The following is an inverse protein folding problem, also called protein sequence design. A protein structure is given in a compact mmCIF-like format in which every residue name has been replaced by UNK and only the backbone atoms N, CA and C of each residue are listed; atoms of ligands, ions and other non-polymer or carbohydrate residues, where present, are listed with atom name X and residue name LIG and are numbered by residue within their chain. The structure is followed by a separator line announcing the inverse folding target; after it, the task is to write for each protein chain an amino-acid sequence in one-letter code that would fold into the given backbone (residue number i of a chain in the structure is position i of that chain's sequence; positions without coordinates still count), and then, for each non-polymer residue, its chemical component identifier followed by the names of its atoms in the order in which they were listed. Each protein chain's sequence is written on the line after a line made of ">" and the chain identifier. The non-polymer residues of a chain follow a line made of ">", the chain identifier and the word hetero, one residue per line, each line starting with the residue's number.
data_IF_590643821987
#
_entry.id   IF_590643821987
#
_cell.length_a   1.000
_cell.length_b   1.000
_cell.length_c   1.000
_cell.angle_alpha   90.00
_cell.angle_beta   90.00
_cell.angle_gamma   90.00
#
_symmetry.space_group_name_H-M   'P 1'
#
loop_
_entity.id
_entity.type
_entity.pdbx_description
1 polymer ?
#
# COMPACT_ATOMS: atom_id res chain seq x y z
N UNK A 1 3.03 -27.25 -6.27
CA UNK A 1 2.50 -25.51 -6.72
C UNK A 1 3.19 -24.59 -6.57
N UNK A 2 3.01 -23.60 -7.83
CA UNK A 2 3.62 -22.30 -7.86
C UNK A 2 3.05 -21.11 -6.78
N UNK A 3 3.45 -21.15 -5.84
CA UNK A 3 3.47 -20.27 -4.85
C UNK A 3 3.97 -18.68 -5.16
N UNK A 4 2.86 -17.62 -5.16
CA UNK A 4 3.41 -16.18 -5.65
C UNK A 4 2.93 -15.34 -4.51
N UNK A 5 3.66 -14.06 -4.73
CA UNK A 5 3.56 -12.97 -3.52
C UNK A 5 2.55 -11.90 -4.47
N UNK A 6 1.89 -11.22 -3.64
CA UNK A 6 1.64 -9.67 -3.86
C UNK A 6 1.66 -8.68 -3.23
N UNK A 7 1.87 -7.79 -3.75
CA UNK A 7 2.53 -6.71 -2.83
C UNK A 7 1.81 -5.16 -2.55
N UNK A 8 0.79 -4.82 -2.01
CA UNK A 8 0.48 -3.96 -1.84
C UNK A 8 1.59 -2.79 -1.73
N UNK A 9 1.77 -1.48 -2.33
CA UNK A 9 2.72 -0.87 -2.28
C UNK A 9 2.95 0.66 -1.25
N UNK A 10 1.59 1.42 -1.31
CA UNK A 10 1.56 2.68 -0.39
C UNK A 10 1.37 2.26 1.41
N UNK A 11 2.38 2.01 1.86
CA UNK A 11 2.42 1.82 3.45
C UNK A 11 3.04 1.00 3.43
N UNK A 12 3.34 -0.59 2.55
CA UNK A 12 3.76 -1.22 2.21
C UNK A 12 5.41 -2.03 2.28
N UNK A 13 5.54 -1.28 0.97
CA UNK A 13 6.90 -1.45 -0.10
C UNK A 13 7.76 0.18 0.03
N UNK A 14 7.05 1.05 -0.15
CA UNK A 14 7.17 2.56 0.18
C UNK A 14 6.46 3.25 1.24
N UNK A 15 7.44 4.33 1.83
CA UNK A 15 6.81 4.77 2.74
C UNK A 15 6.24 6.13 2.27
N UNK A 16 5.10 5.90 1.13
CA UNK A 16 4.65 6.94 0.67
C UNK A 16 3.82 8.00 1.47
N UNK A 17 2.90 7.21 2.62
CA UNK A 17 2.53 8.30 3.62
C UNK A 17 2.99 8.87 4.78
N UNK A 18 4.20 8.55 5.14
CA UNK A 18 5.16 9.40 5.44
C UNK A 18 5.27 10.96 5.19
N UNK A 19 5.38 11.06 3.57
CA UNK A 19 5.85 11.85 2.27
C UNK A 19 4.48 12.74 2.04
N UNK A 20 2.85 12.22 2.68
CA UNK A 20 1.79 12.23 2.16
C UNK A 20 1.65 13.34 3.91
N UNK A 21 1.92 12.61 4.79
CA UNK A 21 2.19 13.38 6.02
C UNK A 21 2.61 14.44 6.74
N UNK A 22 3.95 14.60 5.42
CA UNK A 22 4.69 15.88 5.70
C UNK A 22 4.00 16.92 5.21
N UNK A 23 3.21 16.66 3.47
CA UNK A 23 2.83 18.12 3.07
C UNK A 23 1.75 18.25 3.64
N UNK A 24 0.38 17.12 4.07
CA UNK A 24 -0.58 18.02 4.41
C UNK A 24 -0.22 19.07 6.19
N UNK A 25 0.64 18.16 6.60
CA UNK A 25 0.81 19.57 7.58
C UNK A 25 1.93 21.08 7.37
N UNK A 26 2.69 20.87 6.23
CA UNK A 26 3.16 21.64 5.48
C UNK A 26 2.27 22.86 4.91
N UNK A 27 1.43 22.13 4.45
CA UNK A 27 0.00 22.84 4.04
C UNK A 27 -0.82 23.80 4.88
N UNK A 28 -1.08 23.08 5.92
CA UNK A 28 -1.72 23.48 6.87
C UNK A 28 -1.01 24.53 7.70
N UNK A 29 0.17 24.41 7.55
CA UNK A 29 1.26 25.09 8.75
C UNK A 29 1.13 26.62 8.03
N UNK A 30 1.05 26.81 6.54
CA UNK A 30 1.04 27.81 5.47
C UNK A 30 -0.06 28.64 5.27
N UNK A 31 -1.28 27.80 5.97
CA UNK A 31 -2.43 28.42 6.16
C UNK A 31 -2.69 28.73 8.01
N UNK A 32 -1.79 28.68 8.31
CA UNK A 32 -1.91 29.41 10.21
C UNK A 32 -3.01 27.90 10.70
N UNK A 33 -2.84 27.07 10.39
CA UNK A 33 -3.58 25.66 11.00
C UNK A 33 -2.40 24.87 11.65
N UNK A 34 -3.43 24.28 12.48
CA UNK A 34 -2.25 23.03 13.42
C UNK A 34 -3.14 22.02 13.01
N UNK A 35 -2.97 20.85 12.51
CA UNK A 35 -3.47 20.11 12.11
C UNK A 35 -3.78 18.97 13.40
N UNK A 36 -5.01 18.58 13.99
CA UNK A 36 -4.67 17.03 15.06
C UNK A 36 -3.88 15.76 15.00
N UNK A 37 -3.28 15.33 16.20
CA UNK A 37 -3.07 14.24 15.89
C UNK A 37 -3.65 13.24 15.15
N UNK A 38 -5.07 13.24 15.53
CA UNK A 38 -6.57 12.24 14.77
C UNK A 38 -6.19 12.46 13.07
N UNK A 39 -5.91 13.70 12.69
CA UNK A 39 -5.76 13.72 11.42
C UNK A 39 -5.15 12.69 10.21
N UNK A 40 -3.82 12.56 10.52
CA UNK A 40 -3.35 11.12 10.01
C UNK A 40 -4.14 9.88 9.90
N UNK A 41 -4.73 9.90 10.83
CA UNK A 41 -5.25 8.27 11.28
C UNK A 41 -6.88 8.30 10.00
N UNK A 42 -7.69 9.68 10.01
CA UNK A 42 -8.48 9.84 9.68
C UNK A 42 -8.62 10.05 7.81
N UNK A 43 -7.45 10.30 7.39
CA UNK A 43 -7.05 10.73 6.24
C UNK A 43 -6.43 9.74 5.29
N UNK A 44 -5.69 8.36 6.46
CA UNK A 44 -4.85 7.91 5.94
C UNK A 44 -5.75 6.46 4.94
N UNK A 45 -5.37 6.09 3.86
CA UNK A 45 -6.03 5.68 3.17
C UNK A 45 -7.55 5.83 2.68
N UNK A 46 -7.74 6.88 2.43
CA UNK A 46 -9.10 7.47 2.12
C UNK A 46 -8.91 7.70 0.75
N UNK A 47 -10.18 8.39 0.02
CA UNK A 47 -9.57 9.01 -1.43
C UNK A 47 -10.96 9.71 -1.60
N UNK A 48 -11.02 10.65 -2.87
CA UNK A 48 -12.56 11.20 -3.45
C UNK A 48 -13.20 12.13 -2.50
N UNK A 49 -14.59 12.03 -2.08
CA UNK A 49 -15.30 12.72 -1.03
C UNK A 49 -15.26 12.14 0.13
N UNK A 50 -15.20 11.68 1.07
CA UNK A 50 -14.29 10.75 1.89
C UNK A 50 -13.02 11.83 2.53
N UNK A 51 -12.33 11.73 1.52
CA UNK A 51 -10.97 12.60 1.98
C UNK A 51 -11.37 14.30 1.46
N UNK A 52 -12.45 14.42 1.14
CA UNK A 52 -12.22 15.77 0.72
C UNK A 52 -12.63 16.62 2.03
N UNK A 53 -14.04 15.91 2.60
CA UNK A 53 -14.92 16.45 3.98
C UNK A 53 -13.66 16.28 5.05
N UNK A 54 -12.63 15.35 5.12
CA UNK A 54 -11.57 15.35 6.18
C UNK A 54 -10.74 16.83 6.37
N UNK A 55 -10.55 17.04 4.83
CA UNK A 55 -9.70 18.39 4.53
C UNK A 55 -10.85 19.57 4.65
N UNK A 56 -11.85 19.49 4.49
CA UNK A 56 -13.12 20.66 4.86
C UNK A 56 -13.25 20.77 6.44
N UNK A 57 -13.26 19.72 6.88
CA UNK A 57 -12.85 19.45 8.81
C UNK A 57 -12.19 20.17 9.07
N UNK A 58 -10.58 19.94 8.75
CA UNK A 58 -9.50 19.88 9.64
C UNK A 58 -9.37 21.51 9.13
N UNK A 59 -8.89 21.65 7.78
CA UNK A 59 -8.51 22.98 6.93
C UNK A 59 -9.21 23.78 7.13
N UNK A 60 -11.04 23.43 7.55
CA UNK A 60 -11.88 24.78 7.83
C UNK A 60 -12.02 25.69 6.40
N UNK A 61 -12.06 24.96 5.57
CA UNK A 61 -12.95 24.84 4.45
C UNK A 61 -13.74 24.83 4.10
N UNK A 62 -14.66 25.42 2.95
CA UNK A 62 -15.58 25.22 2.71
C UNK A 62 -15.86 23.90 1.00
N UNK A 63 -14.40 23.19 0.53
CA UNK A 63 -13.99 22.20 -0.79
C UNK A 63 -13.07 22.28 -0.42
N UNK A 64 -12.19 21.38 0.20
CA UNK A 64 -11.03 20.44 -0.16
C UNK A 64 -10.17 19.93 -1.33
N UNK A 65 -10.93 20.11 -2.35
CA UNK A 65 -10.28 19.63 -3.66
C UNK A 65 -9.07 20.22 -3.82
N UNK A 66 -8.82 21.57 -3.50
CA UNK A 66 -7.75 22.56 -3.79
C UNK A 66 -6.30 22.10 -3.20
N UNK A 67 -6.72 21.96 -1.74
CA UNK A 67 -5.93 21.15 -0.80
C UNK A 67 -5.19 20.14 -1.05
N UNK A 68 -6.30 18.92 -1.16
CA UNK A 68 -5.89 17.67 -2.04
C UNK A 68 -5.29 17.78 -3.12
N UNK A 69 -5.48 18.65 -4.27
CA UNK A 69 -4.65 18.49 -5.34
C UNK A 69 -3.39 18.92 -5.17
N UNK A 70 -3.11 20.20 -4.49
CA UNK A 70 -1.60 20.97 -4.17
C UNK A 70 -1.12 19.52 -3.44
N UNK A 71 -1.44 19.11 -2.31
CA UNK A 71 -0.81 18.13 -1.73
C UNK A 71 -0.11 16.97 -2.47
N UNK A 72 -1.44 16.38 -3.33
CA UNK A 72 -0.88 15.30 -4.28
C UNK A 72 0.17 15.83 -5.42
N UNK A 73 0.51 16.96 -5.64
CA UNK A 73 1.30 17.55 -6.83
C UNK A 73 2.75 17.62 -6.06
N UNK A 74 2.62 18.44 -5.07
CA UNK A 74 3.67 18.19 -3.84
C UNK A 74 4.57 16.68 -3.79
N UNK A 75 4.02 15.58 -3.50
CA UNK A 75 4.16 14.38 -3.18
C UNK A 75 4.66 14.17 -4.41
N UNK A 76 3.81 14.30 -5.48
CA UNK A 76 4.21 13.64 -7.07
C UNK A 76 5.39 14.37 -7.08
N UNK A 77 6.17 15.25 -7.26
CA UNK A 77 7.34 16.40 -7.51
C UNK A 77 8.47 15.40 -6.40
N UNK A 78 7.91 15.07 -5.51
CA UNK A 78 9.08 14.53 -4.59
C UNK A 78 9.49 13.15 -4.89
N UNK A 79 8.21 12.75 -4.93
CA UNK A 79 8.59 11.03 -5.55
C UNK A 79 8.89 10.78 -6.70
N UNK A 80 9.01 11.81 -7.39
CA UNK A 80 9.92 11.82 -8.54
C UNK A 80 11.13 11.84 -9.05
N UNK A 81 11.83 11.96 -7.70
CA UNK A 81 13.02 12.63 -7.30
C UNK A 81 13.57 11.04 -6.74
N UNK A 82 12.78 10.49 -5.65
CA UNK A 82 13.20 9.34 -5.07
C UNK A 82 11.92 9.12 -3.79
N UNK A 83 12.02 7.50 -4.12
CA UNK A 83 10.50 6.95 -3.20
C UNK A 83 11.16 6.38 -2.12
N UNK A 84 10.85 6.95 -0.67
CA UNK A 84 11.23 6.32 0.64
C UNK A 84 10.98 4.24 0.46
N UNK A 85 11.79 3.85 0.99
CA UNK A 85 11.26 2.67 1.00
C UNK A 85 11.16 2.08 2.55
N UNK A 86 10.39 1.33 2.81
CA UNK A 86 9.87 0.65 4.19
C UNK A 86 10.96 -0.17 4.05
N UNK A 87 11.70 -0.86 5.48
CA UNK A 87 12.13 -0.96 6.17
C UNK A 87 12.30 -2.98 5.20
N UNK A 88 13.35 -3.30 5.10
CA UNK A 88 13.08 -4.83 4.71
C UNK A 88 13.09 -4.55 2.91
N UNK A 89 12.51 -3.32 2.49
CA UNK A 89 11.89 -3.42 1.30
C UNK A 89 13.08 -4.52 -0.11
N UNK A 90 13.91 -3.53 0.14
CA UNK A 90 15.49 -4.32 -0.93
C UNK A 90 15.36 -5.58 -0.83
N UNK A 91 15.24 -5.74 0.27
CA UNK A 91 16.01 -7.66 1.09
C UNK A 91 15.04 -8.45 0.58
N UNK A 92 13.81 -7.82 0.49
CA UNK A 92 12.28 -9.31 0.45
C UNK A 92 12.57 -9.50 -0.65
N UNK A 93 12.35 -8.47 -1.79
CA UNK A 93 12.44 -8.03 -3.07
C UNK A 93 13.55 -9.05 -3.69
N UNK A 94 15.02 -8.86 -3.20
CA UNK A 94 15.77 -9.59 -3.76
C UNK A 94 16.38 -11.32 -3.41
N UNK A 95 15.66 -11.91 -2.27
CA UNK A 95 15.57 -12.80 -1.78
C UNK A 95 14.41 -13.25 -2.55
N UNK A 96 13.05 -12.93 -2.87
CA UNK A 96 11.78 -13.41 -3.38
C UNK A 96 12.48 -13.71 -4.90
N UNK A 97 13.25 -12.94 -5.53
CA UNK A 97 13.16 -12.79 -7.05
C UNK A 97 14.21 -13.94 -7.36
N UNK A 98 15.47 -14.04 -6.25
CA UNK A 98 16.53 -14.54 -6.57
C UNK A 98 16.16 -16.48 -6.26
N UNK A 99 15.20 -16.34 -5.30
CA UNK A 99 13.82 -17.85 -6.05
C UNK A 99 13.18 -18.25 -7.04
N UNK A 100 13.27 -17.49 -7.74
CA UNK A 100 12.10 -17.85 -9.00
C UNK A 100 10.88 -17.18 -8.58
N UNK A 101 10.37 -16.73 -7.28
CA UNK A 101 8.83 -16.14 -6.95
C UNK A 101 8.46 -15.50 -7.60
N UNK A 102 6.85 -15.78 -8.75
CA UNK A 102 6.28 -14.72 -8.75
C UNK A 102 5.89 -13.53 -8.41
N UNK A 103 6.10 -12.17 -8.72
CA UNK A 103 5.83 -11.05 -7.98
C UNK A 103 4.76 -10.71 -8.85
N UNK A 104 4.19 -9.61 -8.13
CA UNK A 104 2.73 -8.81 -8.36
C UNK A 104 2.80 -7.74 -7.25
N UNK A 105 2.35 -6.37 -7.94
CA UNK A 105 1.67 -5.16 -7.17
C UNK A 105 -0.05 -5.02 -7.62
N UNK A 106 -0.20 -5.31 -6.58
CA UNK A 106 -2.25 -4.83 -6.17
C UNK A 106 -2.18 -3.74 -5.50
N UNK A 107 -2.56 -2.84 -5.95
CA UNK A 107 -2.25 -1.41 -5.39
C UNK A 107 -3.63 -0.64 -5.39
N UNK A 108 -4.27 0.24 -4.78
CA UNK A 108 -5.32 1.25 -4.72
C UNK A 108 -5.06 2.73 -5.85
N UNK A 109 -3.18 2.41 -6.01
CA UNK A 109 -2.85 3.51 -6.61
C UNK A 109 -3.42 3.21 -8.22
N UNK A 110 -3.12 4.65 -9.14
CA UNK A 110 -3.46 4.35 -10.69
C UNK A 110 -2.07 3.88 -11.23
N UNK A 111 -2.32 3.15 -12.09
CA UNK A 111 -1.31 2.43 -13.02
C UNK A 111 -0.02 2.99 -13.27
N UNK A 112 -0.20 4.57 -13.97
CA UNK A 112 0.59 5.42 -14.82
C UNK A 112 1.27 6.00 -13.09
N UNK A 113 1.10 6.11 -11.62
CA UNK A 113 1.70 6.15 -10.29
C UNK A 113 2.59 5.10 -10.17
N UNK A 114 2.13 3.87 -9.88
CA UNK A 114 2.93 2.80 -9.83
C UNK A 114 4.11 2.28 -10.71
N UNK A 115 3.77 2.65 -11.92
CA UNK A 115 4.96 2.27 -12.65
C UNK A 115 5.69 3.04 -12.43
N UNK A 116 5.65 4.50 -12.41
CA UNK A 116 6.66 5.89 -12.01
C UNK A 116 7.54 5.66 -10.71
N UNK A 117 6.39 5.01 -9.47
CA UNK A 117 7.46 4.47 -8.33
C UNK A 117 8.21 3.32 -8.25
N UNK A 118 7.75 2.64 -9.18
CA UNK A 118 8.55 1.29 -9.48
C UNK A 118 10.33 1.59 -10.18
N UNK A 119 9.79 2.22 -11.48
CA UNK A 119 10.73 2.77 -12.27
C UNK A 119 11.92 3.62 -11.51
N UNK A 120 11.48 4.91 -11.09
CA UNK A 120 12.45 5.28 -9.82
C UNK A 120 13.04 4.81 -8.53
N UNK A 121 12.19 3.79 -8.27
CA UNK A 121 12.92 2.81 -7.20
C UNK A 121 13.93 1.61 -7.72
N UNK A 122 13.89 1.77 -8.91
CA UNK A 122 14.35 0.65 -10.07
C UNK A 122 14.10 -0.87 -9.53
N UNK A 123 12.88 -0.74 -9.34
CA UNK A 123 11.79 -2.15 -8.84
C UNK A 123 10.90 -2.78 -9.66
N UNK A 124 10.85 -2.50 -11.11
CA UNK A 124 10.02 -2.83 -12.23
C UNK A 124 10.67 -4.19 -12.41
N UNK A 125 11.97 -4.70 -12.79
CA UNK A 125 12.14 -5.96 -13.28
C UNK A 125 11.94 -6.80 -12.05
N UNK A 126 11.33 -6.76 -10.99
CA UNK A 126 10.99 -7.62 -9.75
C UNK A 126 9.57 -8.44 -9.91
N UNK A 127 8.88 -7.54 -10.74
CA UNK A 127 7.39 -7.45 -10.43
C UNK A 127 7.34 -8.04 -11.97
N UNK A 128 6.40 -9.38 -12.03
CA UNK A 128 5.93 -10.15 -13.56
C UNK A 128 4.40 -9.12 -13.75
N UNK A 129 3.63 -8.62 -12.92
CA UNK A 129 2.47 -7.96 -12.89
C UNK A 129 2.03 -6.87 -11.77
N UNK A 130 1.37 -5.78 -12.50
CA UNK A 130 0.56 -5.13 -11.84
C UNK A 130 -0.74 -5.05 -12.09
N UNK A 131 -1.71 -4.86 -10.71
CA UNK A 131 -2.95 -4.57 -10.55
C UNK A 131 -3.29 -3.59 -9.73
N UNK A 132 -3.47 -2.21 -10.33
CA UNK A 132 -4.05 -0.82 -10.36
C UNK A 132 -5.59 -0.60 -9.77
N UNK A 133 -5.74 0.18 -9.24
CA UNK A 133 -6.91 0.79 -8.93
C UNK A 133 -8.04 1.34 -9.53
N UNK A 134 -7.46 1.68 -10.94
CA UNK A 134 -8.02 2.04 -11.94
C UNK A 134 -8.47 1.20 -13.09
N UNK A 135 -7.73 -0.03 -12.84
CA UNK A 135 -8.65 -1.40 -13.42
C UNK A 135 -9.75 -2.10 -12.60
N UNK A 136 -10.09 -2.23 -11.82
CA UNK A 136 -10.80 -2.92 -10.89
C UNK A 136 -12.37 -1.72 -10.66
N UNK A 137 -13.06 -2.41 -10.79
CA UNK A 137 -14.41 -1.92 -10.34
C UNK A 137 -14.71 -1.26 -9.01
N UNK A 138 -14.25 -2.08 -8.22
CA UNK A 138 -14.17 -1.72 -6.45
C UNK A 138 -13.02 -2.29 -5.94
N UNK A 139 -12.94 -0.97 -4.98
CA UNK A 139 -11.34 -1.14 -4.22
C UNK A 139 -11.70 -1.74 -3.56
N UNK A 140 -10.35 -1.80 -2.62
CA UNK A 140 -10.29 -2.56 -1.31
C UNK A 140 -11.11 -1.66 -0.13
N UNK A 141 -11.81 -3.07 0.45
CA UNK A 141 -11.83 -4.13 1.31
C UNK A 141 -12.21 -5.37 0.06
N UNK A 142 -13.21 -4.44 -1.20
CA UNK A 142 -13.41 -5.52 -2.06
C UNK A 142 -11.97 -6.22 -2.72
N UNK A 143 -12.30 -7.85 -3.03
CA UNK A 143 -11.27 -8.39 -3.29
C UNK A 143 -10.68 -8.43 -4.54
N UNK A 144 -11.13 -7.83 -5.97
CA UNK A 144 -11.04 -7.46 -7.33
C UNK A 144 -9.95 -7.18 -7.65
N UNK A 145 -8.85 -6.39 -6.71
CA UNK A 145 -7.13 -6.06 -7.39
C UNK A 145 -6.77 -7.11 -6.80
N UNK A 146 -6.50 -7.83 -6.21
CA UNK A 146 -5.89 -8.93 -5.30
C UNK A 146 -6.10 -10.20 -6.20
N UNK A 147 -7.31 -10.54 -6.95
CA UNK A 147 -7.85 -11.36 -8.12
C UNK A 147 -7.57 -11.09 -9.31
N UNK A 148 -7.20 -9.71 -9.50
CA UNK A 148 -6.60 -9.10 -10.95
C UNK A 148 -5.07 -9.36 -10.78
N UNK A 149 -4.28 -9.20 -9.73
CA UNK A 149 -2.95 -9.56 -9.74
C UNK A 149 -2.89 -11.29 -9.60
N UNK A 150 -3.60 -11.96 -9.02
CA UNK A 150 -3.39 -13.54 -8.97
C UNK A 150 -3.23 -14.14 -10.86
N UNK A 151 -4.19 -13.48 -11.19
CA UNK A 151 -4.78 -13.89 -12.67
C UNK A 151 -4.05 -13.32 -13.48
N UNK A 152 -3.32 -12.63 -13.58
CA UNK A 152 -2.23 -11.92 -14.15
C UNK A 152 -0.72 -12.80 -14.26
N UNK A 153 -0.69 -13.29 -13.08
CA UNK A 153 0.40 -14.28 -12.26
C UNK A 153 0.13 -15.69 -13.20
N UNK A 154 -1.19 -15.94 -13.26
CA UNK A 154 -1.40 -17.27 -13.54
C UNK A 154 -1.48 -18.26 -12.11
N UNK A 155 -1.10 -17.48 -10.79
CA UNK A 155 -1.46 -18.61 -9.94
C UNK A 155 -2.67 -18.20 -8.82
N UNK A 156 -3.31 -19.74 -8.54
CA UNK A 156 -4.33 -19.93 -7.86
C UNK A 156 -4.56 -18.67 -6.33
N UNK A 157 -5.60 -18.36 -6.27
CA UNK A 157 -5.65 -16.90 -5.33
C UNK A 157 -5.33 -17.84 -3.91
N UNK A 158 -5.48 -18.79 -3.90
CA UNK A 158 -4.73 -19.89 -2.32
C UNK A 158 -3.55 -20.49 -2.07
N UNK A 159 -3.24 -20.16 -3.33
CA UNK A 159 -1.22 -19.82 -3.14
C UNK A 159 -0.69 -19.15 -3.38
N UNK A 160 -1.44 -17.70 -2.83
CA UNK A 160 -0.39 -16.15 -2.92
C UNK A 160 -0.56 -16.01 -1.60
N UNK A 161 0.72 -15.21 -1.17
CA UNK A 161 0.49 -14.56 0.07
C UNK A 161 0.28 -12.74 -0.63
N UNK A 162 0.04 -11.74 0.87
CA UNK A 162 -0.10 -10.43 0.39
C UNK A 162 0.40 -10.11 0.95
N UNK A 163 0.98 -9.28 1.08
CA UNK A 163 1.82 -8.21 1.81
C UNK A 163 1.19 -6.88 2.09
N UNK A 164 0.70 -6.23 2.75
CA UNK A 164 -0.44 -5.40 3.58
C UNK A 164 -0.22 -4.41 4.44
N UNK A 165 -0.26 -2.77 4.98
CA UNK A 165 -0.22 -2.19 6.10
C UNK A 165 -1.34 -2.40 6.58
N UNK A 166 -2.40 -2.18 5.68
CA UNK A 166 -4.04 -1.67 5.78
C UNK A 166 -5.02 -2.27 6.31
N UNK A 167 -5.87 -2.01 7.53
CA UNK A 167 -7.33 -3.00 7.60
C UNK A 167 -7.85 -3.09 5.96
N UNK A 168 -8.14 -2.45 5.47
CA UNK A 168 -8.97 -2.40 4.11
C UNK A 168 -8.38 -3.76 3.40
N UNK A 169 -7.03 -3.54 3.09
CA UNK A 169 -6.24 -4.57 2.00
C UNK A 169 -6.32 -5.89 2.76
N UNK A 170 -5.83 -6.31 4.26
CA UNK A 170 -6.56 -7.27 5.04
C UNK A 170 -7.50 -8.10 4.47
N UNK A 171 -8.63 -7.44 4.70
CA UNK A 171 -9.77 -7.40 4.29
C UNK A 171 -10.11 -7.98 3.18
N UNK A 172 -9.43 -7.21 2.09
CA UNK A 172 -9.84 -7.63 0.34
C UNK A 172 -8.82 -9.32 -0.13
N UNK A 173 -7.45 -9.11 0.78
CA UNK A 173 -6.71 -9.79 0.72
C UNK A 173 -7.77 -11.56 1.17
N UNK A 174 -8.43 -11.26 2.32
CA UNK A 174 -8.56 -12.34 2.89
C UNK A 174 -9.52 -12.65 2.28
N UNK A 175 -10.31 -11.65 1.51
CA UNK A 175 -12.06 -12.20 1.21
C UNK A 175 -11.70 -12.60 -0.33
N UNK A 176 -10.56 -12.53 -1.03
CA UNK A 176 -9.47 -12.70 -2.44
C UNK A 176 -9.46 -14.70 -2.11
N UNK A 177 -9.50 -15.15 -0.56
CA UNK A 177 -9.15 -15.91 -0.65
C UNK A 177 -7.71 -16.22 -0.20
N UNK A 178 -6.64 -15.81 -0.04
CA UNK A 178 -5.39 -15.53 -0.02
C UNK A 178 -4.85 -15.74 1.59
N UNK A 179 -3.43 -15.95 1.38
CA UNK A 179 -3.01 -15.86 2.84
C UNK A 179 -2.61 -14.37 3.17
N UNK A 180 -3.13 -13.23 3.62
CA UNK A 180 -2.67 -12.04 3.97
C UNK A 180 -1.77 -12.20 4.89
N UNK A 181 -0.49 -11.46 4.89
CA UNK A 181 0.48 -11.06 5.78
C UNK A 181 0.57 -9.36 6.45
N UNK A 182 -0.08 -8.75 7.34
CA UNK A 182 0.07 -7.40 7.90
C UNK A 182 1.37 -7.15 8.25
N UNK A 183 1.84 -5.91 7.53
CA UNK A 183 3.07 -5.41 7.92
C UNK A 183 2.83 -4.13 8.41
N UNK A 184 2.25 -4.05 10.04
CA UNK A 184 1.79 -2.53 10.10
C UNK A 184 2.56 -1.12 9.85
N UNK A 185 2.17 -0.08 9.45
CA UNK A 185 2.42 0.95 9.30
C UNK A 185 1.73 2.30 10.09
N UNK A 186 0.59 2.66 9.76
CA UNK A 186 -0.12 4.15 10.38
C UNK A 186 -0.85 3.65 11.51
N UNK A 187 -1.70 2.79 10.92
CA UNK A 187 -3.14 1.95 11.62
C UNK A 187 -2.54 1.20 12.53
N UNK A 188 -3.21 1.00 13.57
CA UNK A 188 -3.55 0.24 15.06
C UNK A 188 -3.77 -1.23 14.23
N UNK A 189 -2.86 -1.73 14.95
CA UNK A 189 -3.51 -3.51 14.80
C UNK A 189 -4.84 -3.71 15.71
N UNK A 190 -5.92 -4.67 14.82
CA UNK A 190 -6.70 -5.08 16.19
C UNK A 190 -6.88 -6.65 15.93
N UNK A 191 -7.34 -6.76 17.44
CA UNK A 191 -7.35 -8.65 17.19
C UNK A 191 -8.03 -8.95 15.94
N UNK A 192 -9.59 -8.63 15.29
CA UNK A 192 -9.95 -8.50 14.36
C UNK A 192 -9.29 -8.40 12.97
N UNK A 193 -8.02 -7.25 12.84
CA UNK A 193 -7.68 -7.77 11.64
C UNK A 193 -6.22 -8.70 11.52
N UNK A 194 -5.82 -9.03 12.76
CA UNK A 194 -4.97 -9.86 13.28
C UNK A 194 -5.57 -11.01 12.83
N UNK A 195 -6.24 -11.58 13.31
CA UNK A 195 -7.19 -12.95 12.59
C UNK A 195 -7.29 -13.28 11.50
N UNK A 196 -7.69 -12.22 10.75
CA UNK A 196 -7.24 -12.02 9.26
C UNK A 196 -6.10 -12.72 8.36
N UNK A 197 -4.93 -12.70 9.21
CA UNK A 197 -3.74 -12.64 8.52
C UNK A 197 -2.96 -13.97 8.90
N UNK A 198 -2.37 -15.01 8.45
CA UNK A 198 -1.12 -15.39 8.60
C UNK A 198 -0.15 -15.37 9.32
N UNK A 199 0.19 -14.27 9.41
CA UNK A 199 1.18 -13.59 10.04
C UNK A 199 1.00 -11.95 10.30
N UNK A 200 1.39 -11.14 11.50
CA UNK A 200 1.68 -9.83 11.49
C UNK A 200 3.14 -10.19 12.23
N UNK A 201 3.70 -9.12 11.18
CA UNK A 201 5.71 -8.91 11.56
C UNK A 201 5.78 -7.78 11.18
N UNK A 202 6.85 -6.72 12.18
CA UNK A 202 7.43 -5.06 12.23
C UNK A 202 7.91 -4.75 10.61
N UNK A 203 8.76 -5.69 10.65
CA UNK A 203 9.38 -5.16 9.43
C UNK A 203 9.10 -6.65 8.17
N UNK A 204 9.50 -5.88 6.45
CA UNK A 204 9.35 -7.56 5.69
C UNK A 204 10.51 -8.52 5.82
N UNK A 205 10.96 -7.95 6.27
CA UNK A 205 12.38 -8.92 6.50
C UNK A 205 11.88 -9.99 7.39
N UNK A 206 10.75 -9.60 8.75
CA UNK A 206 10.85 -10.79 9.93
C UNK A 206 10.01 -11.71 9.25
N UNK A 207 9.02 -11.11 8.15
CA UNK A 207 7.76 -12.03 7.25
C UNK A 207 8.72 -12.85 6.77
N UNK A 208 9.75 -12.58 5.55
CA UNK A 208 10.43 -13.20 5.14
C UNK A 208 11.39 -14.36 6.05
N UNK A 209 11.81 -14.40 6.90
CA UNK A 209 12.46 -15.33 7.65
C UNK A 209 11.11 -16.60 7.96
N UNK A 210 10.35 -16.35 8.35
CA UNK A 210 9.13 -17.44 8.85
C UNK A 210 8.68 -18.00 7.06
N UNK A 211 8.39 -17.31 6.38
CA UNK A 211 8.10 -17.94 4.40
C UNK A 211 9.24 -18.75 4.46
N UNK A 212 10.20 -18.36 4.70
CA UNK A 212 11.66 -19.01 3.99
C UNK A 212 11.65 -20.49 4.92
N UNK A 213 10.87 -20.50 6.35
CA UNK A 213 11.45 -21.93 7.23
C UNK A 213 9.96 -22.88 6.96
N UNK A 214 9.25 -22.18 6.20
CA UNK A 214 7.91 -23.08 5.76
C UNK A 214 8.56 -23.79 3.97
N UNK A 215 8.14 -24.97 3.97
CA UNK A 215 8.03 -25.53 2.99
C UNK A 215 7.55 -24.98 1.67
N UNK A 216 8.27 -24.01 0.62
CA UNK A 216 6.91 -23.35 -0.02
C UNK A 216 6.68 -24.50 -1.41
#
# INVERSE_FOLDING_TARGET
>A
MSTAVIFDMDGTLFDTEAVFQKYWNAIAKERGIVLPDAFKYEICGTSGEVMNRIIEKHYRVKDGTEIQRECKQRVAKELSCGVPLKPGCREILASLHARGIPMAIGSSGRRAQIESNLSVSGFTSYFSAIASGDEVLHGKPAPDIFLLAAKRLGVPPADCYVFEDSPNGIRAAHAAGMKPILIPDLMPVTEEIASLTVGVYKVLTDALEELVAGDW
#
